data_IF_895886137428
#
_entry.id   IF_895886137428
#
_cell.length_a   1.000
_cell.length_b   1.000
_cell.length_c   1.000
_cell.angle_alpha   90.00
_cell.angle_beta   90.00
_cell.angle_gamma   90.00
#
_symmetry.space_group_name_H-M   'P 1'
#
loop_
_entity.id
_entity.type
_entity.pdbx_description
1 polymer ?
2 polymer ?
3 water ?
#
# COMPACT_ATOMS: atom_id res chain seq x y z
N UNK A 1 -41.21 92.24 -11.72
CA UNK A 1 -41.84 93.53 -11.47
C UNK A 1 -42.98 93.48 -10.46
N UNK A 2 -44.18 93.17 -10.94
CA UNK A 2 -45.40 93.17 -10.16
C UNK A 2 -45.56 91.87 -9.35
N UNK A 3 -46.54 91.88 -8.44
CA UNK A 3 -46.86 90.67 -7.68
C UNK A 3 -47.26 89.54 -8.63
N UNK A 4 -48.05 89.86 -9.65
CA UNK A 4 -48.46 88.86 -10.62
C UNK A 4 -47.26 88.32 -11.38
N UNK A 5 -46.34 89.19 -11.79
CA UNK A 5 -45.17 88.75 -12.52
C UNK A 5 -44.30 87.81 -11.68
N UNK A 6 -44.31 87.98 -10.36
CA UNK A 6 -43.57 87.08 -9.49
C UNK A 6 -44.20 85.69 -9.48
N UNK A 7 -45.53 85.62 -9.34
CA UNK A 7 -46.23 84.34 -9.42
C UNK A 7 -45.91 83.64 -10.72
N UNK A 8 -45.97 84.37 -11.84
CA UNK A 8 -45.64 83.76 -13.13
C UNK A 8 -44.20 83.24 -13.13
N UNK A 9 -43.23 84.03 -12.65
CA UNK A 9 -41.85 83.54 -12.59
C UNK A 9 -41.77 82.29 -11.72
N UNK A 10 -42.36 82.35 -10.53
CA UNK A 10 -42.26 81.24 -9.59
C UNK A 10 -42.85 79.96 -10.18
N UNK A 11 -43.94 80.04 -10.92
CA UNK A 11 -44.51 78.83 -11.50
C UNK A 11 -43.54 78.21 -12.49
N UNK A 12 -42.85 79.03 -13.27
CA UNK A 12 -41.87 78.49 -14.21
C UNK A 12 -40.75 77.78 -13.48
N UNK A 13 -40.26 78.36 -12.37
CA UNK A 13 -39.18 77.75 -11.60
C UNK A 13 -39.58 76.39 -11.04
N UNK A 14 -40.85 76.24 -10.64
CA UNK A 14 -41.30 74.93 -10.17
C UNK A 14 -41.20 73.88 -11.28
N UNK A 15 -41.68 74.22 -12.48
CA UNK A 15 -41.57 73.29 -13.60
C UNK A 15 -40.11 73.09 -14.01
N UNK A 16 -39.32 74.16 -13.99
CA UNK A 16 -37.88 74.05 -14.25
C UNK A 16 -37.20 73.08 -13.28
N UNK A 17 -37.50 73.22 -11.99
CA UNK A 17 -36.89 72.35 -10.98
C UNK A 17 -37.37 70.92 -11.13
N UNK A 18 -38.65 70.71 -11.41
CA UNK A 18 -39.13 69.35 -11.64
C UNK A 18 -38.47 68.71 -12.85
N UNK A 19 -38.24 69.49 -13.92
CA UNK A 19 -37.61 68.92 -15.09
C UNK A 19 -36.16 68.55 -14.79
N UNK A 20 -35.41 69.51 -14.22
CA UNK A 20 -34.03 69.22 -13.86
C UNK A 20 -33.94 67.97 -12.99
N UNK A 21 -34.87 67.81 -12.06
CA UNK A 21 -34.87 66.61 -11.24
C UNK A 21 -35.11 65.38 -12.11
N UNK A 22 -36.13 65.43 -12.98
CA UNK A 22 -36.38 64.29 -13.87
C UNK A 22 -35.14 63.87 -14.62
N UNK A 23 -34.36 64.83 -15.11
CA UNK A 23 -33.16 64.47 -15.86
C UNK A 23 -32.05 63.99 -14.94
N UNK A 24 -32.02 64.43 -13.69
CA UNK A 24 -31.04 63.86 -12.76
C UNK A 24 -31.33 62.37 -12.51
N UNK A 25 -32.61 62.01 -12.42
CA UNK A 25 -32.98 60.61 -12.27
C UNK A 25 -32.51 59.79 -13.47
N UNK A 26 -32.71 60.31 -14.67
CA UNK A 26 -32.29 59.59 -15.87
C UNK A 26 -30.78 59.39 -15.87
N UNK A 27 -30.01 60.44 -15.52
CA UNK A 27 -28.56 60.31 -15.45
C UNK A 27 -28.14 59.36 -14.33
N UNK A 28 -28.87 59.37 -13.23
CA UNK A 28 -28.57 58.45 -12.13
C UNK A 28 -28.84 57.01 -12.55
N UNK A 29 -29.88 56.78 -13.36
CA UNK A 29 -30.16 55.43 -13.81
C UNK A 29 -29.13 54.95 -14.84
N UNK A 30 -28.74 55.82 -15.77
CA UNK A 30 -27.70 55.46 -16.73
C UNK A 30 -26.38 55.17 -16.04
N UNK A 31 -26.04 55.97 -15.02
CA UNK A 31 -24.79 55.74 -14.31
C UNK A 31 -24.85 54.45 -13.48
N UNK A 32 -26.01 54.17 -12.86
CA UNK A 32 -26.13 52.92 -12.10
C UNK A 32 -26.16 51.70 -13.00
N UNK A 33 -26.69 51.82 -14.22
CA UNK A 33 -26.67 50.65 -15.09
C UNK A 33 -25.27 50.37 -15.61
N UNK A 34 -24.46 51.42 -15.81
CA UNK A 34 -23.05 51.19 -16.13
C UNK A 34 -22.35 50.50 -14.98
N UNK A 35 -22.47 51.04 -13.77
CA UNK A 35 -21.76 50.43 -12.66
C UNK A 35 -22.31 49.05 -12.34
N UNK A 36 -23.59 48.80 -12.63
CA UNK A 36 -24.07 47.42 -12.52
C UNK A 36 -23.30 46.49 -13.45
N UNK A 37 -23.06 46.91 -14.69
CA UNK A 37 -22.42 45.99 -15.60
C UNK A 37 -20.93 45.83 -15.28
N UNK A 38 -20.29 46.85 -14.70
CA UNK A 38 -18.93 46.65 -14.20
C UNK A 38 -18.91 45.67 -13.03
N UNK A 39 -20.01 45.61 -12.28
CA UNK A 39 -20.11 44.66 -11.17
C UNK A 39 -20.32 43.25 -11.69
N UNK A 40 -21.21 43.08 -12.69
CA UNK A 40 -21.38 41.78 -13.29
C UNK A 40 -20.05 41.26 -13.87
N UNK A 41 -19.23 42.16 -14.43
CA UNK A 41 -18.00 41.73 -15.10
C UNK A 41 -16.90 41.41 -14.09
N UNK A 42 -16.76 42.26 -13.06
CA UNK A 42 -15.81 41.96 -12.00
C UNK A 42 -16.10 40.62 -11.34
N UNK A 43 -17.37 40.25 -11.25
CA UNK A 43 -17.74 38.99 -10.62
C UNK A 43 -17.39 37.80 -11.49
N UNK A 44 -17.62 37.89 -12.80
CA UNK A 44 -17.23 36.82 -13.71
C UNK A 44 -15.71 36.64 -13.71
N UNK A 45 -14.96 37.73 -13.55
CA UNK A 45 -13.52 37.59 -13.41
C UNK A 45 -13.18 36.69 -12.22
N UNK A 46 -13.66 37.05 -11.04
CA UNK A 46 -13.48 36.22 -9.85
C UNK A 46 -13.94 34.79 -10.10
N UNK A 47 -15.17 34.62 -10.58
CA UNK A 47 -15.72 33.28 -10.72
C UNK A 47 -14.97 32.44 -11.72
N UNK A 48 -14.36 33.06 -12.74
CA UNK A 48 -13.59 32.28 -13.70
C UNK A 48 -12.36 31.70 -13.03
N UNK A 49 -11.70 32.50 -12.18
CA UNK A 49 -10.55 31.98 -11.44
C UNK A 49 -10.99 30.96 -10.40
N UNK A 50 -12.06 31.24 -9.66
CA UNK A 50 -12.42 30.33 -8.60
C UNK A 50 -12.82 28.98 -9.16
N UNK A 51 -13.71 28.97 -10.15
CA UNK A 51 -14.18 27.70 -10.67
C UNK A 51 -13.04 26.89 -11.30
N UNK A 52 -12.24 27.54 -12.14
CA UNK A 52 -11.20 26.83 -12.87
C UNK A 52 -10.06 26.40 -11.96
N UNK A 53 -9.77 27.14 -10.90
CA UNK A 53 -8.76 26.68 -9.95
C UNK A 53 -9.24 25.43 -9.23
N UNK A 54 -10.48 25.44 -8.74
CA UNK A 54 -10.98 24.31 -7.99
C UNK A 54 -11.07 23.08 -8.88
N UNK A 55 -11.50 23.26 -10.12
CA UNK A 55 -11.57 22.12 -11.01
C UNK A 55 -10.18 21.59 -11.34
N UNK A 56 -9.24 22.48 -11.64
CA UNK A 56 -7.89 22.03 -11.99
C UNK A 56 -7.19 21.37 -10.80
N UNK A 57 -7.44 21.85 -9.59
CA UNK A 57 -6.88 21.19 -8.42
C UNK A 57 -7.46 19.79 -8.26
N UNK A 58 -8.73 19.59 -8.58
CA UNK A 58 -9.29 18.25 -8.55
C UNK A 58 -8.73 17.38 -9.66
N UNK A 59 -8.55 17.92 -10.87
CA UNK A 59 -7.88 17.14 -11.90
C UNK A 59 -6.54 16.64 -11.38
N UNK A 60 -5.70 17.57 -10.89
CA UNK A 60 -4.33 17.24 -10.54
C UNK A 60 -4.27 16.23 -9.41
N UNK A 61 -5.14 16.38 -8.43
CA UNK A 61 -5.18 15.47 -7.30
C UNK A 61 -5.46 14.04 -7.75
N UNK A 62 -6.44 13.87 -8.64
CA UNK A 62 -6.81 12.52 -9.06
C UNK A 62 -5.77 11.95 -10.00
N UNK A 63 -5.15 12.80 -10.82
CA UNK A 63 -4.04 12.32 -11.63
C UNK A 63 -2.90 11.82 -10.75
N UNK A 64 -2.66 12.48 -9.61
CA UNK A 64 -1.56 12.06 -8.75
C UNK A 64 -1.88 10.76 -8.03
N UNK A 65 -3.14 10.58 -7.65
CA UNK A 65 -3.59 9.34 -7.03
C UNK A 65 -3.42 8.17 -8.00
N UNK A 66 -3.94 8.31 -9.23
CA UNK A 66 -3.75 7.28 -10.26
C UNK A 66 -2.28 6.94 -10.42
N UNK A 67 -1.43 7.95 -10.64
CA UNK A 67 -0.02 7.69 -10.92
C UNK A 67 0.62 6.91 -9.78
N UNK A 68 0.38 7.35 -8.54
CA UNK A 68 1.04 6.69 -7.41
C UNK A 68 0.48 5.29 -7.15
N UNK A 69 -0.82 5.08 -7.37
CA UNK A 69 -1.35 3.73 -7.24
C UNK A 69 -0.72 2.79 -8.26
N UNK A 70 -0.51 3.28 -9.49
CA UNK A 70 0.10 2.47 -10.54
C UNK A 70 1.58 2.23 -10.30
N UNK A 71 2.30 3.20 -9.73
CA UNK A 71 3.70 2.96 -9.40
C UNK A 71 3.82 1.96 -8.25
N UNK A 72 2.95 2.09 -7.26
CA UNK A 72 2.90 1.16 -6.15
C UNK A 72 2.57 -0.24 -6.66
N UNK A 73 1.49 -0.38 -7.42
CA UNK A 73 1.12 -1.67 -7.98
C UNK A 73 2.29 -2.30 -8.71
N UNK A 74 2.94 -1.55 -9.60
CA UNK A 74 3.97 -2.14 -10.44
C UNK A 74 5.11 -2.66 -9.58
N UNK A 75 5.56 -1.84 -8.63
CA UNK A 75 6.71 -2.24 -7.82
C UNK A 75 6.35 -3.40 -6.88
N UNK A 76 5.13 -3.37 -6.33
CA UNK A 76 4.69 -4.45 -5.45
C UNK A 76 4.65 -5.76 -6.20
N UNK A 77 4.28 -5.72 -7.46
CA UNK A 77 4.11 -6.97 -8.17
C UNK A 77 5.39 -7.45 -8.81
N UNK A 78 6.33 -6.57 -9.14
CA UNK A 78 7.63 -7.12 -9.52
C UNK A 78 8.34 -7.69 -8.30
N UNK A 79 7.97 -7.22 -7.10
CA UNK A 79 8.50 -7.83 -5.88
C UNK A 79 7.92 -9.20 -5.65
N UNK A 80 6.63 -9.39 -5.96
CA UNK A 80 6.03 -10.70 -5.71
C UNK A 80 6.68 -11.76 -6.56
N UNK A 81 7.00 -11.44 -7.81
CA UNK A 81 7.68 -12.41 -8.67
C UNK A 81 8.99 -12.86 -8.04
N UNK A 82 9.73 -11.93 -7.41
CA UNK A 82 10.95 -12.33 -6.70
C UNK A 82 10.64 -13.13 -5.43
N UNK A 83 9.62 -12.71 -4.67
CA UNK A 83 9.26 -13.44 -3.45
C UNK A 83 8.77 -14.85 -3.76
N UNK A 84 8.04 -15.02 -4.86
CA UNK A 84 7.54 -16.35 -5.23
C UNK A 84 8.69 -17.35 -5.39
N UNK A 85 9.74 -16.93 -6.09
CA UNK A 85 10.86 -17.83 -6.36
C UNK A 85 11.64 -18.16 -5.08
N UNK A 86 11.80 -17.16 -4.22
CA UNK A 86 12.44 -17.38 -2.92
C UNK A 86 11.66 -18.40 -2.08
N UNK A 87 10.35 -18.21 -1.96
CA UNK A 87 9.56 -19.06 -1.07
C UNK A 87 9.57 -20.51 -1.55
N UNK A 88 9.45 -20.74 -2.87
CA UNK A 88 9.59 -22.10 -3.41
C UNK A 88 10.94 -22.70 -3.03
N UNK A 89 12.02 -21.95 -3.23
CA UNK A 89 13.33 -22.45 -2.85
C UNK A 89 13.40 -22.72 -1.35
N UNK A 90 12.97 -21.76 -0.53
CA UNK A 90 13.14 -21.88 0.92
C UNK A 90 12.28 -22.99 1.48
N UNK A 91 10.99 -23.02 1.15
CA UNK A 91 10.14 -24.03 1.74
C UNK A 91 10.63 -25.43 1.40
N UNK A 92 11.13 -25.62 0.17
CA UNK A 92 11.60 -26.95 -0.25
C UNK A 92 12.91 -27.32 0.45
N UNK A 93 13.86 -26.40 0.50
CA UNK A 93 15.12 -26.76 1.14
C UNK A 93 14.92 -27.01 2.63
N UNK A 94 14.04 -26.24 3.26
CA UNK A 94 13.81 -26.42 4.69
C UNK A 94 13.21 -27.79 4.97
N UNK A 95 12.29 -28.25 4.12
CA UNK A 95 11.70 -29.56 4.34
C UNK A 95 12.74 -30.68 4.21
N UNK A 96 13.78 -30.49 3.39
CA UNK A 96 14.82 -31.50 3.28
C UNK A 96 15.71 -31.49 4.49
N UNK A 97 16.15 -30.29 4.89
CA UNK A 97 16.89 -30.11 6.14
C UNK A 97 16.18 -30.79 7.31
N UNK A 98 14.86 -30.59 7.42
CA UNK A 98 14.10 -31.26 8.48
C UNK A 98 14.27 -32.77 8.40
N UNK A 99 14.22 -33.32 7.19
CA UNK A 99 14.39 -34.77 7.03
C UNK A 99 15.83 -35.18 7.32
N UNK A 100 16.80 -34.40 6.84
CA UNK A 100 18.18 -34.75 7.10
C UNK A 100 18.49 -34.70 8.60
N UNK A 101 17.95 -33.71 9.30
CA UNK A 101 18.18 -33.64 10.75
C UNK A 101 17.56 -34.84 11.48
N UNK A 102 16.38 -35.29 11.05
CA UNK A 102 15.81 -36.50 11.64
C UNK A 102 16.69 -37.71 11.38
N UNK A 103 17.29 -37.81 10.20
CA UNK A 103 18.12 -38.98 9.93
C UNK A 103 19.37 -38.95 10.78
N UNK A 104 19.98 -37.76 10.95
CA UNK A 104 21.16 -37.65 11.79
C UNK A 104 20.84 -37.93 13.25
N UNK A 105 19.69 -37.43 13.73
CA UNK A 105 19.28 -37.75 15.09
C UNK A 105 19.08 -39.25 15.27
N UNK A 106 18.52 -39.92 14.25
CA UNK A 106 18.39 -41.38 14.35
C UNK A 106 19.76 -42.03 14.38
N UNK A 107 20.71 -41.50 13.62
CA UNK A 107 22.04 -42.09 13.63
C UNK A 107 22.76 -41.83 14.95
N UNK A 108 22.58 -40.64 15.54
CA UNK A 108 23.20 -40.39 16.84
C UNK A 108 22.70 -41.37 17.88
N UNK A 109 21.38 -41.51 17.99
CA UNK A 109 20.85 -42.31 19.09
C UNK A 109 21.19 -43.78 18.92
N UNK A 110 21.31 -44.24 17.68
CA UNK A 110 21.81 -45.59 17.42
C UNK A 110 23.26 -45.74 17.85
N UNK A 111 24.07 -44.68 17.69
CA UNK A 111 25.48 -44.74 18.08
C UNK A 111 25.67 -44.61 19.59
N UNK A 112 24.80 -43.87 20.29
CA UNK A 112 24.92 -43.79 21.75
C UNK A 112 24.47 -45.08 22.42
N UNK A 113 23.35 -45.65 21.96
CA UNK A 113 22.98 -47.00 22.36
C UNK A 113 23.90 -48.06 21.76
N UNK A 114 24.83 -47.63 20.91
CA UNK A 114 25.92 -48.42 20.31
C UNK A 114 25.39 -49.39 19.25
N UNK B 5 -50.69 85.70 0.70
CA UNK B 5 -49.81 85.96 -0.42
C UNK B 5 -49.44 84.71 -1.23
N UNK B 6 -49.87 84.67 -2.50
CA UNK B 6 -49.55 83.55 -3.35
C UNK B 6 -48.06 83.49 -3.67
N UNK B 7 -47.42 84.66 -3.81
CA UNK B 7 -45.97 84.71 -3.99
C UNK B 7 -45.28 84.01 -2.83
N UNK B 8 -45.70 84.32 -1.60
CA UNK B 8 -45.14 83.66 -0.43
C UNK B 8 -45.27 82.15 -0.55
N UNK B 9 -46.48 81.67 -0.86
CA UNK B 9 -46.73 80.24 -0.90
C UNK B 9 -45.84 79.54 -1.91
N UNK B 10 -45.64 80.14 -3.08
CA UNK B 10 -44.81 79.53 -4.12
C UNK B 10 -43.33 79.62 -3.79
N UNK B 11 -42.91 80.70 -3.12
CA UNK B 11 -41.54 80.76 -2.63
C UNK B 11 -41.26 79.63 -1.67
N UNK B 12 -42.20 79.33 -0.77
CA UNK B 12 -42.00 78.21 0.13
C UNK B 12 -42.08 76.86 -0.59
N UNK B 13 -43.08 76.67 -1.45
CA UNK B 13 -43.20 75.39 -2.15
C UNK B 13 -42.00 75.12 -3.03
N UNK B 14 -41.38 76.16 -3.60
CA UNK B 14 -40.13 75.98 -4.32
C UNK B 14 -39.07 75.34 -3.43
N UNK B 15 -38.82 75.93 -2.26
CA UNK B 15 -37.74 75.43 -1.41
C UNK B 15 -38.03 74.04 -0.87
N UNK B 16 -39.30 73.75 -0.52
CA UNK B 16 -39.63 72.40 -0.06
C UNK B 16 -39.57 71.37 -1.19
N UNK B 17 -39.84 71.75 -2.44
CA UNK B 17 -39.72 70.81 -3.55
C UNK B 17 -38.26 70.57 -3.91
N UNK B 18 -37.42 71.60 -3.80
CA UNK B 18 -35.99 71.40 -4.04
C UNK B 18 -35.40 70.42 -3.04
N UNK B 19 -35.73 70.62 -1.75
CA UNK B 19 -35.28 69.70 -0.71
C UNK B 19 -35.82 68.29 -0.93
N UNK B 20 -37.09 68.17 -1.35
CA UNK B 20 -37.68 66.85 -1.57
C UNK B 20 -37.01 66.13 -2.73
N UNK B 21 -36.77 66.86 -3.82
CA UNK B 21 -36.02 66.29 -4.95
C UNK B 21 -34.66 65.78 -4.50
N UNK B 22 -33.95 66.56 -3.67
CA UNK B 22 -32.66 66.11 -3.18
C UNK B 22 -32.78 64.78 -2.44
N UNK B 23 -33.80 64.62 -1.58
CA UNK B 23 -33.90 63.38 -0.81
C UNK B 23 -34.40 62.20 -1.65
N UNK B 24 -35.14 62.45 -2.75
CA UNK B 24 -35.51 61.33 -3.61
C UNK B 24 -34.34 60.83 -4.43
N UNK B 25 -33.43 61.73 -4.81
CA UNK B 25 -32.17 61.29 -5.41
C UNK B 25 -31.39 60.38 -4.47
N UNK B 26 -31.15 60.86 -3.24
CA UNK B 26 -30.45 60.07 -2.24
C UNK B 26 -31.15 58.77 -1.94
N UNK B 27 -32.49 58.79 -1.88
CA UNK B 27 -33.19 57.56 -1.58
C UNK B 27 -33.10 56.59 -2.75
N UNK B 28 -32.92 57.13 -3.95
CA UNK B 28 -32.85 56.31 -5.14
C UNK B 28 -31.43 55.78 -5.37
N UNK B 29 -30.42 56.55 -4.98
CA UNK B 29 -29.08 56.03 -4.95
C UNK B 29 -28.98 54.82 -4.02
N UNK B 30 -29.68 54.88 -2.88
CA UNK B 30 -29.58 53.80 -1.90
C UNK B 30 -30.31 52.55 -2.37
N UNK B 31 -31.50 52.68 -2.96
CA UNK B 31 -32.20 51.49 -3.44
C UNK B 31 -31.45 50.85 -4.61
N UNK B 32 -30.85 51.65 -5.50
CA UNK B 32 -30.11 51.06 -6.60
C UNK B 32 -28.91 50.28 -6.09
N UNK B 33 -28.21 50.81 -5.09
CA UNK B 33 -27.08 50.07 -4.53
C UNK B 33 -27.55 48.79 -3.85
N UNK B 34 -28.73 48.82 -3.23
CA UNK B 34 -29.25 47.61 -2.63
C UNK B 34 -29.67 46.59 -3.70
N UNK B 35 -30.15 47.06 -4.86
CA UNK B 35 -30.50 46.15 -5.94
C UNK B 35 -29.27 45.46 -6.50
N UNK B 36 -28.18 46.21 -6.67
CA UNK B 36 -26.95 45.63 -7.19
C UNK B 36 -26.41 44.58 -6.25
N UNK B 37 -26.33 44.91 -4.95
CA UNK B 37 -25.93 43.90 -3.97
C UNK B 37 -26.82 42.68 -4.06
N UNK B 38 -28.13 42.88 -4.23
CA UNK B 38 -29.05 41.75 -4.32
C UNK B 38 -28.75 40.89 -5.55
N UNK B 39 -28.60 41.53 -6.71
CA UNK B 39 -28.25 40.80 -7.94
C UNK B 39 -26.91 40.09 -7.78
N UNK B 40 -25.90 40.82 -7.28
CA UNK B 40 -24.59 40.22 -7.06
C UNK B 40 -24.73 38.96 -6.21
N UNK B 41 -25.38 39.07 -5.06
CA UNK B 41 -25.55 37.92 -4.17
C UNK B 41 -26.26 36.77 -4.87
N UNK B 42 -27.28 37.07 -5.68
CA UNK B 42 -27.99 36.00 -6.38
C UNK B 42 -27.10 35.31 -7.40
N UNK B 43 -26.32 36.07 -8.16
CA UNK B 43 -25.43 35.45 -9.14
C UNK B 43 -24.42 34.52 -8.47
N UNK B 44 -23.73 35.01 -7.44
CA UNK B 44 -22.77 34.19 -6.70
C UNK B 44 -23.39 32.87 -6.31
N UNK B 45 -24.60 32.92 -5.77
CA UNK B 45 -25.24 31.72 -5.25
C UNK B 45 -25.57 30.74 -6.36
N UNK B 46 -26.06 31.24 -7.49
CA UNK B 46 -26.49 30.33 -8.55
C UNK B 46 -25.30 29.75 -9.30
N UNK B 47 -24.27 30.56 -9.56
CA UNK B 47 -23.05 29.99 -10.16
C UNK B 47 -22.47 28.93 -9.25
N UNK B 48 -22.27 29.27 -7.97
CA UNK B 48 -21.64 28.37 -7.04
C UNK B 48 -22.39 27.04 -6.93
N UNK B 49 -23.73 27.09 -7.02
CA UNK B 49 -24.51 25.86 -7.15
C UNK B 49 -24.12 25.09 -8.41
N UNK B 50 -24.04 25.77 -9.54
CA UNK B 50 -23.79 25.07 -10.80
C UNK B 50 -22.39 24.46 -10.81
N UNK B 51 -21.38 25.23 -10.34
CA UNK B 51 -20.03 24.70 -10.16
C UNK B 51 -20.09 23.36 -9.46
N UNK B 52 -20.96 23.26 -8.46
CA UNK B 52 -21.03 22.05 -7.67
C UNK B 52 -21.48 20.86 -8.51
N UNK B 53 -22.50 21.04 -9.33
CA UNK B 53 -22.94 19.97 -10.24
C UNK B 53 -21.80 19.53 -11.14
N UNK B 54 -21.09 20.50 -11.72
CA UNK B 54 -19.98 20.21 -12.61
C UNK B 54 -18.89 19.43 -11.89
N UNK B 55 -18.50 19.86 -10.69
CA UNK B 55 -17.44 19.15 -9.99
C UNK B 55 -17.85 17.74 -9.66
N UNK B 56 -19.11 17.56 -9.27
CA UNK B 56 -19.57 16.20 -8.95
C UNK B 56 -19.59 15.33 -10.18
N UNK B 57 -20.04 15.89 -11.30
CA UNK B 57 -19.96 15.18 -12.56
C UNK B 57 -18.51 14.74 -12.83
N UNK B 58 -17.54 15.64 -12.62
CA UNK B 58 -16.14 15.34 -12.90
C UNK B 58 -15.52 14.37 -11.89
N UNK B 59 -16.02 14.37 -10.65
CA UNK B 59 -15.52 13.42 -9.66
C UNK B 59 -15.65 11.99 -10.16
N UNK B 60 -16.77 11.68 -10.82
CA UNK B 60 -17.04 10.31 -11.23
C UNK B 60 -16.31 9.87 -12.49
N UNK B 61 -15.84 10.80 -13.33
CA UNK B 61 -15.28 10.39 -14.62
C UNK B 61 -14.07 9.48 -14.48
N UNK B 62 -13.42 9.49 -13.32
CA UNK B 62 -12.25 8.64 -13.06
C UNK B 62 -12.43 7.77 -11.84
N UNK B 63 -13.63 7.75 -11.25
CA UNK B 63 -13.89 6.96 -10.04
C UNK B 63 -13.70 5.46 -10.30
N UNK B 64 -14.07 4.99 -11.48
CA UNK B 64 -13.98 3.55 -11.72
C UNK B 64 -12.55 3.06 -11.83
N UNK B 65 -11.64 3.88 -12.34
CA UNK B 65 -10.25 3.43 -12.42
C UNK B 65 -9.57 3.52 -11.04
N UNK B 66 -9.85 4.56 -10.27
CA UNK B 66 -9.27 4.68 -8.94
C UNK B 66 -9.73 3.53 -8.06
N UNK B 67 -11.02 3.18 -8.15
CA UNK B 67 -11.54 2.09 -7.34
C UNK B 67 -10.99 0.74 -7.78
N UNK B 68 -10.73 0.56 -9.09
CA UNK B 68 -10.11 -0.66 -9.57
C UNK B 68 -8.67 -0.77 -9.07
N UNK B 69 -7.85 0.23 -9.42
CA UNK B 69 -6.45 0.24 -8.98
C UNK B 69 -6.33 0.09 -7.47
N UNK B 70 -7.22 0.72 -6.71
CA UNK B 70 -7.12 0.69 -5.27
C UNK B 70 -7.33 -0.71 -4.72
N UNK B 71 -8.27 -1.47 -5.32
CA UNK B 71 -8.58 -2.79 -4.78
C UNK B 71 -7.60 -3.87 -5.22
N UNK B 72 -7.03 -3.76 -6.42
CA UNK B 72 -5.87 -4.59 -6.76
C UNK B 72 -4.73 -4.33 -5.80
N UNK B 73 -4.42 -3.06 -5.56
CA UNK B 73 -3.27 -2.74 -4.72
C UNK B 73 -3.47 -3.20 -3.28
N UNK B 74 -4.69 -3.13 -2.78
CA UNK B 74 -4.97 -3.65 -1.44
C UNK B 74 -4.69 -5.14 -1.36
N UNK B 75 -5.04 -5.89 -2.43
CA UNK B 75 -4.95 -7.33 -2.36
C UNK B 75 -3.53 -7.82 -2.64
N UNK B 76 -2.80 -7.20 -3.57
CA UNK B 76 -1.42 -7.60 -3.74
C UNK B 76 -0.55 -7.12 -2.58
N UNK B 77 -0.97 -6.09 -1.86
CA UNK B 77 -0.20 -5.72 -0.68
C UNK B 77 -0.50 -6.65 0.49
N UNK B 78 -1.72 -7.17 0.59
CA UNK B 78 -1.99 -8.13 1.64
C UNK B 78 -1.23 -9.43 1.37
N UNK B 79 -1.18 -9.86 0.11
CA UNK B 79 -0.36 -11.02 -0.23
C UNK B 79 1.12 -10.74 -0.02
N UNK B 80 1.55 -9.49 -0.18
CA UNK B 80 2.95 -9.18 0.11
C UNK B 80 3.25 -9.27 1.60
N UNK B 81 2.28 -8.98 2.46
CA UNK B 81 2.59 -9.01 3.88
C UNK B 81 2.66 -10.45 4.38
N UNK B 82 1.79 -11.33 3.85
CA UNK B 82 1.91 -12.76 4.12
C UNK B 82 3.25 -13.31 3.64
N UNK B 83 3.62 -13.02 2.40
CA UNK B 83 4.90 -13.47 1.89
C UNK B 83 6.07 -12.94 2.70
N UNK B 84 5.97 -11.73 3.25
CA UNK B 84 7.09 -11.26 4.06
C UNK B 84 7.12 -11.96 5.43
N UNK B 85 5.95 -12.26 6.01
CA UNK B 85 5.93 -13.04 7.24
C UNK B 85 6.45 -14.45 7.00
N UNK B 86 6.14 -15.04 5.85
CA UNK B 86 6.63 -16.38 5.56
C UNK B 86 8.12 -16.38 5.31
N UNK B 87 8.62 -15.45 4.49
CA UNK B 87 10.04 -15.43 4.16
C UNK B 87 10.89 -15.21 5.40
N UNK B 88 10.45 -14.34 6.30
CA UNK B 88 11.21 -14.10 7.52
C UNK B 88 11.28 -15.35 8.40
N UNK B 89 10.20 -16.12 8.46
CA UNK B 89 10.21 -17.33 9.28
C UNK B 89 10.98 -18.46 8.61
N UNK B 90 10.80 -18.66 7.31
CA UNK B 90 11.52 -19.73 6.65
C UNK B 90 13.01 -19.46 6.67
N UNK B 91 13.41 -18.23 6.36
CA UNK B 91 14.82 -17.86 6.32
C UNK B 91 15.47 -18.11 7.66
N UNK B 92 14.85 -17.60 8.73
CA UNK B 92 15.39 -17.79 10.07
C UNK B 92 15.41 -19.27 10.47
N UNK B 93 14.34 -20.02 10.20
CA UNK B 93 14.34 -21.42 10.60
C UNK B 93 15.40 -22.22 9.82
N UNK B 94 15.62 -21.93 8.53
CA UNK B 94 16.67 -22.65 7.82
C UNK B 94 18.02 -22.42 8.46
N UNK B 95 18.35 -21.16 8.71
CA UNK B 95 19.63 -20.85 9.31
C UNK B 95 19.85 -21.66 10.59
N UNK B 96 18.80 -21.82 11.42
CA UNK B 96 18.93 -22.64 12.62
C UNK B 96 19.16 -24.10 12.27
N UNK B 97 18.35 -24.63 11.33
CA UNK B 97 18.51 -26.00 10.88
C UNK B 97 19.91 -26.26 10.36
N UNK B 98 20.50 -25.30 9.67
CA UNK B 98 21.86 -25.48 9.17
C UNK B 98 22.86 -25.64 10.32
N UNK B 99 22.79 -24.75 11.31
CA UNK B 99 23.65 -24.88 12.48
C UNK B 99 23.40 -26.20 13.21
N UNK B 100 22.14 -26.58 13.38
CA UNK B 100 21.84 -27.79 14.12
C UNK B 100 22.34 -29.01 13.36
N UNK B 101 22.33 -28.94 12.03
CA UNK B 101 22.75 -30.09 11.24
C UNK B 101 24.26 -30.23 11.27
N UNK B 102 24.96 -29.11 11.34
CA UNK B 102 26.41 -29.18 11.40
C UNK B 102 26.87 -29.76 12.73
N UNK B 103 26.30 -29.28 13.86
CA UNK B 103 26.69 -29.79 15.16
C UNK B 103 26.31 -31.25 15.35
N UNK B 104 25.24 -31.71 14.69
CA UNK B 104 24.91 -33.13 14.73
C UNK B 104 25.92 -33.95 13.95
N UNK B 105 26.41 -33.42 12.83
CA UNK B 105 27.43 -34.11 12.05
C UNK B 105 28.75 -34.21 12.81
N UNK B 106 29.07 -33.19 13.61
CA UNK B 106 30.25 -33.29 14.45
C UNK B 106 30.05 -34.33 15.56
N UNK B 107 28.84 -34.38 16.12
CA UNK B 107 28.55 -35.36 17.17
C UNK B 107 28.61 -36.78 16.62
N UNK B 108 28.07 -37.00 15.43
CA UNK B 108 28.17 -38.31 14.79
C UNK B 108 29.63 -38.66 14.56
N UNK B 109 30.40 -37.72 13.99
CA UNK B 109 31.82 -37.99 13.71
C UNK B 109 32.57 -38.39 14.96
N UNK B 110 32.44 -37.62 16.04
CA UNK B 110 33.14 -37.95 17.27
C UNK B 110 32.72 -39.31 17.80
N UNK B 111 31.42 -39.64 17.73
CA UNK B 111 30.97 -40.92 18.23
C UNK B 111 31.48 -42.07 17.36
N UNK B 112 31.60 -41.86 16.05
CA UNK B 112 32.11 -42.93 15.18
C UNK B 112 33.58 -43.22 15.45
N UNK B 113 34.37 -42.20 15.77
CA UNK B 113 35.80 -42.34 15.99
C UNK B 113 36.19 -42.43 17.46
N UNK B 114 35.21 -42.60 18.36
CA UNK B 114 35.44 -42.70 19.81
C UNK B 114 36.21 -43.95 20.19
N UNK C 1 9.67 -16.96 14.41
CA UNK C 1 8.44 -17.32 13.71
C UNK C 1 7.65 -18.34 14.50
N UNK C 2 6.51 -18.76 13.95
CA UNK C 2 5.58 -19.60 14.71
C UNK C 2 6.11 -21.00 14.90
N UNK C 3 5.45 -21.72 15.79
CA UNK C 3 5.93 -23.08 15.95
C UNK C 3 7.03 -23.18 16.98
N UNK C 4 7.13 -24.36 17.56
CA UNK C 4 8.00 -24.61 18.70
C UNK C 4 8.66 -25.96 18.52
N UNK C 5 9.78 -26.15 19.22
CA UNK C 5 10.49 -27.42 19.20
C UNK C 5 10.01 -28.38 20.30
N UNK C 6 8.86 -28.10 20.93
CA UNK C 6 8.28 -28.99 21.93
C UNK C 6 7.58 -30.17 21.28
N UNK C 7 7.69 -31.34 21.90
CA UNK C 7 6.84 -32.46 21.53
C UNK C 7 5.42 -32.18 21.98
N UNK C 8 4.46 -32.36 21.08
CA UNK C 8 3.04 -32.18 21.40
C UNK C 8 2.54 -33.43 22.10
N UNK C 9 1.86 -33.24 23.23
CA UNK C 9 1.28 -34.35 23.96
C UNK C 9 -0.14 -34.59 23.46
N UNK C 10 -0.52 -35.87 23.35
CA UNK C 10 -1.81 -36.25 22.74
C UNK C 10 -2.97 -35.49 23.37
N UNK C 11 -2.93 -35.29 24.69
CA UNK C 11 -4.05 -34.66 25.38
C UNK C 11 -3.88 -33.15 25.54
N UNK C 12 -2.80 -32.57 25.01
CA UNK C 12 -2.69 -31.15 24.71
C UNK C 12 -3.12 -30.83 23.28
N UNK C 13 -3.82 -31.75 22.63
CA UNK C 13 -4.23 -31.63 21.23
C UNK C 13 -5.74 -31.71 21.15
N UNK C 14 -6.34 -30.77 20.44
CA UNK C 14 -7.75 -30.87 20.12
C UNK C 14 -7.85 -30.86 18.61
N UNK C 15 -8.33 -31.97 18.04
CA UNK C 15 -8.21 -32.13 16.61
C UNK C 15 -9.42 -31.58 15.87
N UNK C 16 -10.45 -31.23 16.61
CA UNK C 16 -11.78 -31.02 16.04
C UNK C 16 -12.44 -29.73 16.50
N UNK C 17 -11.77 -28.90 17.28
CA UNK C 17 -12.41 -27.64 17.58
C UNK C 17 -12.08 -26.56 16.57
N UNK C 18 -11.40 -26.91 15.48
CA UNK C 18 -11.51 -26.21 14.21
C UNK C 18 -11.70 -27.26 13.13
N UNK C 19 -12.68 -27.05 12.26
CA UNK C 19 -13.06 -28.03 11.26
C UNK C 19 -12.64 -27.52 9.88
N UNK C 20 -11.94 -28.36 9.12
CA UNK C 20 -11.53 -28.07 7.74
C UNK C 20 -12.52 -28.75 6.82
N UNK C 21 -13.53 -28.00 6.40
CA UNK C 21 -14.67 -28.55 5.68
C UNK C 21 -14.46 -28.59 4.18
N UNK C 22 -13.39 -27.97 3.70
CA UNK C 22 -13.10 -27.94 2.27
C UNK C 22 -12.29 -29.14 1.82
N UNK C 23 -11.66 -29.87 2.74
CA UNK C 23 -10.49 -30.68 2.40
C UNK C 23 -10.86 -31.76 1.39
N UNK C 24 -10.27 -31.66 0.19
CA UNK C 24 -10.34 -32.69 -0.83
C UNK C 24 -9.39 -33.83 -0.48
N UNK C 25 -9.59 -34.99 -1.13
CA UNK C 25 -8.66 -36.10 -0.93
C UNK C 25 -7.43 -35.97 -1.83
N UNK C 26 -7.61 -35.54 -3.08
CA UNK C 26 -6.53 -35.20 -4.01
C UNK C 26 -6.70 -33.72 -4.33
N UNK C 27 -5.94 -32.86 -3.64
CA UNK C 27 -6.11 -31.42 -3.84
C UNK C 27 -5.70 -31.02 -5.25
N UNK C 28 -6.55 -30.21 -5.89
CA UNK C 28 -6.50 -29.88 -7.31
C UNK C 28 -5.06 -29.57 -7.73
N UNK C 29 -4.50 -30.34 -8.69
CA UNK C 29 -3.02 -30.50 -8.76
C UNK C 29 -2.23 -29.22 -8.88
N UNK C 30 -2.74 -28.22 -9.62
CA UNK C 30 -2.08 -26.95 -9.77
C UNK C 30 -2.94 -25.81 -9.25
N UNK C 31 -2.36 -24.61 -9.28
CA UNK C 31 -3.08 -23.44 -8.88
C UNK C 31 -3.20 -23.31 -7.37
N UNK C 32 -3.88 -22.25 -6.97
CA UNK C 32 -3.95 -21.93 -5.57
C UNK C 32 -4.90 -22.90 -4.86
N UNK C 33 -4.86 -22.87 -3.54
CA UNK C 33 -5.68 -23.75 -2.73
C UNK C 33 -6.38 -22.91 -1.67
N UNK C 34 -7.70 -23.00 -1.63
CA UNK C 34 -8.45 -22.28 -0.61
C UNK C 34 -8.72 -23.20 0.58
N UNK C 35 -8.34 -22.73 1.77
CA UNK C 35 -8.47 -23.47 3.02
C UNK C 35 -9.67 -22.93 3.77
N UNK C 36 -10.76 -23.68 3.75
CA UNK C 36 -11.99 -23.29 4.43
C UNK C 36 -12.02 -23.94 5.80
N UNK C 37 -12.30 -23.16 6.84
CA UNK C 37 -12.34 -23.70 8.18
C UNK C 37 -13.51 -23.14 8.98
N UNK C 38 -14.00 -23.95 9.91
CA UNK C 38 -15.16 -23.63 10.73
C UNK C 38 -14.80 -23.72 12.20
N UNK C 39 -15.01 -22.65 12.94
CA UNK C 39 -14.85 -22.72 14.38
C UNK C 39 -16.07 -23.35 15.03
N UNK C 40 -15.86 -23.94 16.21
CA UNK C 40 -16.92 -24.58 16.97
C UNK C 40 -17.12 -23.91 18.32
N UNK C 41 -16.51 -22.74 18.52
CA UNK C 41 -16.68 -21.95 19.73
C UNK C 41 -16.13 -22.66 20.96
N UNK C 42 -15.09 -23.47 20.81
CA UNK C 42 -14.50 -24.17 21.93
C UNK C 42 -13.31 -23.43 22.53
N UNK C 43 -12.99 -22.26 21.99
CA UNK C 43 -11.87 -21.45 22.39
C UNK C 43 -12.01 -20.16 21.62
N UNK C 44 -11.40 -19.11 22.17
CA UNK C 44 -11.51 -17.77 21.60
C UNK C 44 -10.34 -17.57 20.65
N UNK C 45 -10.59 -17.35 19.35
CA UNK C 45 -9.50 -17.14 18.39
C UNK C 45 -8.70 -15.90 18.74
N UNK C 46 -7.47 -15.86 18.23
CA UNK C 46 -6.59 -14.71 18.42
C UNK C 46 -5.81 -14.47 17.15
N UNK C 47 -5.30 -13.24 17.00
CA UNK C 47 -4.77 -12.78 15.70
C UNK C 47 -3.46 -13.44 15.30
N UNK C 48 -2.70 -14.01 16.24
CA UNK C 48 -1.47 -14.71 15.89
C UNK C 48 -1.65 -16.23 15.90
N UNK C 49 -2.88 -16.71 16.00
CA UNK C 49 -3.20 -18.06 15.58
C UNK C 49 -2.84 -18.22 14.11
N UNK C 50 -2.42 -19.42 13.72
CA UNK C 50 -2.02 -19.67 12.34
C UNK C 50 -2.45 -21.04 11.86
N UNK C 51 -2.47 -21.19 10.55
CA UNK C 51 -2.77 -22.45 9.88
C UNK C 51 -1.53 -22.89 9.12
N UNK C 52 -1.05 -24.09 9.40
CA UNK C 52 0.12 -24.58 8.69
C UNK C 52 -0.25 -25.76 7.84
N UNK C 53 0.58 -26.02 6.83
CA UNK C 53 0.56 -27.27 6.09
C UNK C 53 1.61 -28.17 6.69
N UNK C 54 1.20 -29.33 7.20
CA UNK C 54 2.08 -30.26 7.87
C UNK C 54 2.09 -31.61 7.15
N UNK C 55 3.29 -32.15 6.99
CA UNK C 55 3.41 -33.54 6.60
C UNK C 55 2.78 -34.40 7.67
N UNK C 56 1.88 -35.29 7.26
CA UNK C 56 1.28 -36.23 8.20
C UNK C 56 2.39 -36.99 8.89
N UNK C 57 2.40 -36.97 10.21
CA UNK C 57 3.46 -37.61 10.97
C UNK C 57 4.40 -36.68 11.72
N UNK C 58 4.11 -35.39 11.75
CA UNK C 58 5.01 -34.40 12.33
C UNK C 58 5.08 -34.51 13.86
N UNK C 59 6.26 -34.23 14.41
CA UNK C 59 6.46 -34.33 15.86
C UNK C 59 6.28 -32.99 16.58
N UNK C 60 6.61 -31.88 15.95
CA UNK C 60 6.54 -30.57 16.58
C UNK C 60 5.94 -29.57 15.61
N UNK C 61 5.40 -28.48 16.18
CA UNK C 61 4.78 -27.49 15.31
C UNK C 61 5.80 -26.63 14.57
N UNK C 62 7.08 -26.77 14.90
CA UNK C 62 8.13 -26.19 14.06
C UNK C 62 8.17 -26.82 12.68
N UNK C 63 7.49 -27.94 12.46
CA UNK C 63 7.69 -28.73 11.26
C UNK C 63 6.74 -28.36 10.12
N UNK C 64 6.10 -27.19 10.18
CA UNK C 64 5.20 -26.80 9.10
C UNK C 64 5.99 -26.69 7.79
N UNK C 65 5.33 -26.99 6.68
CA UNK C 65 5.88 -26.69 5.37
C UNK C 65 5.79 -25.18 5.07
N UNK C 66 4.57 -24.62 5.09
CA UNK C 66 4.35 -23.18 5.11
C UNK C 66 3.19 -22.93 6.05
N UNK C 67 2.90 -21.65 6.29
CA UNK C 67 1.82 -21.29 7.21
C UNK C 67 1.23 -19.98 6.75
N UNK C 68 0.05 -19.65 7.30
CA UNK C 68 -0.57 -18.34 7.14
C UNK C 68 -1.23 -17.93 8.44
N UNK C 69 -1.07 -16.66 8.82
CA UNK C 69 -1.81 -16.17 9.98
C UNK C 69 -3.31 -16.33 9.76
N UNK C 70 -4.03 -16.53 10.87
CA UNK C 70 -5.49 -16.59 10.82
C UNK C 70 -6.03 -15.19 10.56
N UNK C 71 -7.14 -15.13 9.83
CA UNK C 71 -7.79 -13.86 9.55
C UNK C 71 -9.04 -13.76 10.42
N UNK C 72 -9.26 -12.54 10.95
CA UNK C 72 -10.31 -12.22 11.87
C UNK C 72 -11.16 -11.09 11.31
N UNK C 73 -12.51 -11.18 11.45
CA UNK C 73 -13.46 -10.15 11.01
C UNK C 73 -13.34 -8.84 11.80
N UNK C 81 -19.40 -15.75 14.22
CA UNK C 81 -18.09 -16.20 13.75
C UNK C 81 -18.01 -17.72 13.50
N UNK C 82 -18.14 -18.16 12.25
CA UNK C 82 -18.09 -19.60 12.02
C UNK C 82 -17.21 -19.98 10.84
N UNK C 83 -17.47 -19.44 9.64
CA UNK C 83 -16.73 -19.86 8.45
C UNK C 83 -15.71 -18.80 8.05
N UNK C 84 -14.46 -19.20 7.83
CA UNK C 84 -13.44 -18.29 7.33
C UNK C 84 -12.57 -19.05 6.35
N UNK C 85 -11.74 -18.31 5.62
CA UNK C 85 -11.02 -18.82 4.47
C UNK C 85 -9.61 -18.24 4.45
N UNK C 86 -8.65 -19.02 3.94
CA UNK C 86 -7.37 -18.48 3.52
C UNK C 86 -7.02 -19.10 2.16
N UNK C 87 -6.36 -18.30 1.32
CA UNK C 87 -5.90 -18.73 0.01
C UNK C 87 -4.40 -19.00 0.08
N UNK C 88 -4.02 -20.27 0.02
CA UNK C 88 -2.61 -20.66 -0.13
C UNK C 88 -2.25 -20.55 -1.60
N UNK C 89 -1.44 -19.55 -1.94
CA UNK C 89 -0.92 -19.48 -3.31
C UNK C 89 -0.16 -20.77 -3.63
N UNK C 90 -0.13 -21.10 -4.93
CA UNK C 90 0.50 -22.35 -5.36
C UNK C 90 1.94 -22.44 -4.88
N UNK C 91 2.67 -21.32 -4.84
CA UNK C 91 4.06 -21.37 -4.40
C UNK C 91 4.22 -21.62 -2.89
N UNK C 92 3.14 -21.58 -2.10
CA UNK C 92 3.19 -22.04 -0.71
C UNK C 92 3.11 -23.55 -0.59
N UNK C 93 2.88 -24.31 -1.75
CA UNK C 93 2.46 -25.69 -1.58
C UNK C 93 3.60 -26.65 -1.85
N UNK C 94 3.57 -27.81 -1.19
CA UNK C 94 4.57 -28.84 -1.50
C UNK C 94 4.44 -29.32 -2.94
N UNK C 95 5.55 -29.84 -3.48
CA UNK C 95 5.59 -30.38 -4.82
C UNK C 95 5.69 -31.90 -4.87
N UNK C 96 5.83 -32.57 -3.74
CA UNK C 96 6.03 -34.01 -3.72
C UNK C 96 4.72 -34.71 -3.40
N UNK C 97 4.83 -36.03 -3.19
CA UNK C 97 3.70 -36.94 -3.13
C UNK C 97 3.28 -37.32 -1.71
N UNK C 98 3.99 -36.84 -0.69
CA UNK C 98 3.69 -37.16 0.69
C UNK C 98 2.25 -36.82 1.06
N UNK C 99 1.79 -37.28 2.22
CA UNK C 99 0.49 -36.89 2.69
C UNK C 99 0.61 -35.69 3.60
N UNK C 100 -0.32 -34.75 3.45
CA UNK C 100 -0.26 -33.53 4.21
C UNK C 100 -1.61 -33.29 4.86
N UNK C 101 -1.64 -32.20 5.61
CA UNK C 101 -2.66 -31.95 6.60
C UNK C 101 -2.63 -30.45 6.82
N UNK C 102 -3.79 -29.84 7.00
CA UNK C 102 -3.83 -28.52 7.60
C UNK C 102 -3.91 -28.70 9.09
N UNK C 103 -3.20 -27.84 9.83
CA UNK C 103 -3.40 -27.74 11.27
C UNK C 103 -3.57 -26.29 11.66
N UNK C 104 -4.51 -26.06 12.58
CA UNK C 104 -4.71 -24.79 13.22
C UNK C 104 -3.93 -24.79 14.53
N UNK C 105 -3.01 -23.84 14.68
CA UNK C 105 -2.24 -23.68 15.90
C UNK C 105 -2.52 -22.30 16.48
N UNK C 106 -2.67 -22.22 17.79
CA UNK C 106 -2.94 -20.94 18.43
C UNK C 106 -1.68 -20.32 19.01
N UNK C 107 -1.83 -19.13 19.59
CA UNK C 107 -0.68 -18.38 20.09
C UNK C 107 0.07 -19.10 21.20
N UNK C 108 -0.57 -20.07 21.87
CA UNK C 108 0.14 -20.90 22.85
C UNK C 108 0.82 -22.10 22.21
N UNK C 109 0.84 -22.19 20.88
CA UNK C 109 1.34 -23.38 20.23
C UNK C 109 0.48 -24.61 20.42
N UNK C 110 -0.74 -24.45 20.91
CA UNK C 110 -1.69 -25.55 21.10
C UNK C 110 -2.44 -25.79 19.81
N UNK C 111 -2.58 -27.06 19.45
CA UNK C 111 -3.25 -27.48 18.22
C UNK C 111 -4.74 -27.52 18.47
N UNK C 112 -5.51 -26.74 17.71
CA UNK C 112 -6.95 -26.73 17.89
C UNK C 112 -7.68 -27.42 16.75
N UNK C 113 -7.00 -27.80 15.67
CA UNK C 113 -7.65 -28.56 14.64
C UNK C 113 -6.67 -29.20 13.70
N UNK C 114 -6.97 -30.37 13.17
CA UNK C 114 -6.07 -31.00 12.21
C UNK C 114 -6.93 -31.73 11.20
N UNK C 115 -6.64 -31.52 9.92
CA UNK C 115 -7.56 -32.00 8.94
C UNK C 115 -7.29 -33.46 8.60
N UNK C 116 -8.19 -34.04 7.82
CA UNK C 116 -7.94 -35.37 7.30
C UNK C 116 -6.78 -35.24 6.31
N UNK C 117 -6.02 -36.30 6.04
CA UNK C 117 -4.85 -36.16 5.16
C UNK C 117 -5.28 -36.01 3.71
N UNK C 118 -4.34 -35.56 2.89
CA UNK C 118 -4.58 -35.33 1.46
C UNK C 118 -3.22 -35.19 0.80
N UNK C 119 -3.23 -35.24 -0.53
CA UNK C 119 -2.04 -35.09 -1.37
C UNK C 119 -2.21 -33.94 -2.35
N UNK C 120 -1.10 -33.50 -2.94
CA UNK C 120 -1.15 -32.48 -4.01
C UNK C 120 -0.90 -33.04 -5.41
N UNK D 2 18.63 -22.12 -5.15
CA UNK D 2 18.95 -23.34 -5.89
C UNK D 2 20.41 -23.77 -5.69
N UNK D 3 20.76 -24.22 -4.48
CA UNK D 3 22.10 -24.67 -4.19
C UNK D 3 22.29 -26.16 -4.45
N UNK D 4 23.53 -26.60 -4.28
CA UNK D 4 23.93 -28.00 -4.38
C UNK D 4 24.63 -28.40 -3.09
N UNK D 5 25.00 -29.69 -2.99
CA UNK D 5 25.82 -30.18 -1.89
C UNK D 5 27.25 -30.47 -2.31
N UNK D 6 27.69 -29.90 -3.43
CA UNK D 6 29.08 -30.03 -3.88
C UNK D 6 30.02 -29.17 -3.04
N UNK D 16 37.91 -14.60 -10.10
CA UNK D 16 37.09 -13.47 -9.67
C UNK D 16 36.50 -12.77 -10.87
N UNK D 17 35.58 -13.46 -11.56
CA UNK D 17 34.94 -12.89 -12.75
C UNK D 17 33.90 -11.84 -12.40
N UNK D 18 33.37 -11.85 -11.18
CA UNK D 18 32.45 -10.84 -10.70
C UNK D 18 33.07 -10.19 -9.47
N UNK D 19 32.94 -8.89 -9.36
CA UNK D 19 33.57 -8.12 -8.30
C UNK D 19 32.51 -7.26 -7.65
N UNK D 20 32.40 -7.35 -6.33
CA UNK D 20 31.47 -6.50 -5.60
C UNK D 20 32.15 -5.20 -5.19
N UNK D 21 31.43 -4.10 -5.38
CA UNK D 21 31.91 -2.78 -5.01
C UNK D 21 30.83 -2.08 -4.20
N UNK D 22 31.24 -1.00 -3.52
CA UNK D 22 30.37 -0.20 -2.67
C UNK D 22 29.88 -0.96 -1.45
N UNK D 23 30.55 -2.06 -1.10
CA UNK D 23 30.04 -2.94 -0.05
C UNK D 23 30.44 -2.37 1.32
N UNK D 24 29.43 -2.04 2.13
CA UNK D 24 29.62 -1.47 3.45
C UNK D 24 29.98 -2.58 4.44
N UNK D 25 30.58 -2.17 5.57
CA UNK D 25 30.91 -3.15 6.60
C UNK D 25 29.75 -3.40 7.57
N UNK D 26 28.83 -2.45 7.67
CA UNK D 26 27.66 -2.56 8.52
C UNK D 26 26.46 -2.07 7.72
N UNK D 27 25.39 -2.86 7.72
CA UNK D 27 24.15 -2.44 7.11
C UNK D 27 23.12 -2.20 8.20
N UNK D 28 22.25 -1.23 7.98
CA UNK D 28 21.24 -0.89 8.98
C UNK D 28 20.23 -2.04 9.11
N UNK D 29 19.92 -2.49 10.32
CA UNK D 29 19.00 -3.62 10.49
C UNK D 29 17.56 -3.21 10.19
N UNK D 30 16.90 -3.98 9.34
CA UNK D 30 15.55 -3.65 8.95
C UNK D 30 15.42 -2.58 7.90
N UNK D 31 16.51 -2.26 7.19
CA UNK D 31 16.44 -1.42 6.02
C UNK D 31 16.81 -2.21 4.78
N UNK D 32 16.26 -1.80 3.63
CA UNK D 32 16.62 -2.44 2.37
C UNK D 32 18.10 -2.26 2.08
N UNK D 33 18.69 -3.25 1.43
CA UNK D 33 20.11 -3.24 1.10
C UNK D 33 20.25 -3.44 -0.40
N UNK D 34 21.02 -2.55 -1.03
CA UNK D 34 21.25 -2.60 -2.47
C UNK D 34 22.69 -3.01 -2.72
N UNK D 35 22.85 -4.17 -3.36
CA UNK D 35 24.14 -4.78 -3.66
C UNK D 35 24.59 -4.42 -5.09
N UNK D 36 25.83 -3.92 -5.21
CA UNK D 36 26.41 -3.43 -6.46
C UNK D 36 27.58 -4.28 -6.93
N UNK D 37 27.68 -4.49 -8.24
CA UNK D 37 28.70 -5.37 -8.80
C UNK D 37 28.87 -5.09 -10.29
N UNK D 38 30.04 -5.47 -10.80
CA UNK D 38 30.32 -5.47 -12.23
C UNK D 38 30.99 -6.79 -12.62
N UNK D 39 31.00 -7.06 -13.92
CA UNK D 39 31.61 -8.25 -14.50
C UNK D 39 33.00 -7.94 -15.05
N UNK D 40 33.82 -9.00 -15.21
CA UNK D 40 35.23 -8.85 -15.49
C UNK D 40 35.77 -10.04 -16.27
N UNK D 41 36.69 -9.76 -17.22
CA UNK D 41 37.38 -10.74 -18.06
C UNK D 41 36.46 -11.30 -19.14
N UNK D 42 35.59 -10.45 -19.70
CA UNK D 42 34.59 -10.85 -20.69
C UNK D 42 33.61 -11.91 -20.14
N UNK D 43 33.41 -11.94 -18.83
CA UNK D 43 32.40 -12.82 -18.26
C UNK D 43 31.02 -12.30 -18.65
N UNK D 44 30.16 -13.18 -19.15
CA UNK D 44 28.82 -12.76 -19.52
C UNK D 44 27.83 -13.58 -18.69
N UNK D 45 26.74 -12.98 -18.26
CA UNK D 45 25.81 -13.64 -17.34
C UNK D 45 24.83 -14.52 -18.09
N UNK D 46 24.00 -15.22 -17.32
CA UNK D 46 22.97 -16.09 -17.84
C UNK D 46 21.73 -15.95 -16.96
N UNK D 47 20.60 -16.47 -17.46
CA UNK D 47 19.31 -16.25 -16.81
C UNK D 47 19.33 -16.65 -15.33
N UNK D 48 19.90 -17.82 -15.02
CA UNK D 48 19.75 -18.45 -13.72
C UNK D 48 20.93 -18.22 -12.78
N UNK D 49 21.79 -17.25 -13.07
CA UNK D 49 22.82 -16.88 -12.10
C UNK D 49 22.18 -16.12 -10.95
N UNK D 50 22.67 -16.35 -9.74
CA UNK D 50 22.08 -15.71 -8.58
C UNK D 50 23.14 -15.11 -7.68
N UNK D 51 22.70 -14.12 -6.91
CA UNK D 51 23.47 -13.53 -5.84
C UNK D 51 22.83 -13.99 -4.53
N UNK D 52 23.62 -14.62 -3.68
CA UNK D 52 23.11 -15.00 -2.37
C UNK D 52 23.81 -14.28 -1.24
N UNK D 53 23.17 -14.22 -0.09
CA UNK D 53 23.78 -13.75 1.15
C UNK D 53 24.20 -14.97 1.94
N UNK D 54 25.49 -15.07 2.24
CA UNK D 54 26.06 -16.25 2.88
C UNK D 54 26.72 -15.88 4.19
N UNK D 55 26.56 -16.75 5.18
CA UNK D 55 27.34 -16.65 6.42
C UNK D 55 28.79 -17.00 6.13
N UNK D 56 29.71 -16.12 6.58
CA UNK D 56 31.13 -16.31 6.32
C UNK D 56 31.56 -17.68 6.87
N UNK D 57 32.27 -18.45 6.04
CA UNK D 57 32.69 -19.79 6.39
C UNK D 57 31.81 -20.89 5.86
N UNK D 58 30.87 -20.56 4.97
CA UNK D 58 30.01 -21.57 4.41
C UNK D 58 30.82 -22.55 3.55
N UNK D 59 30.21 -23.70 3.27
CA UNK D 59 30.86 -24.77 2.55
C UNK D 59 30.18 -25.15 1.22
N UNK D 60 28.84 -25.07 1.15
CA UNK D 60 28.07 -25.50 -0.02
C UNK D 60 27.13 -24.39 -0.43
N UNK D 61 26.81 -24.33 -1.73
CA UNK D 61 25.94 -23.20 -2.10
C UNK D 61 24.53 -23.38 -1.56
N UNK D 62 24.20 -24.55 -1.01
CA UNK D 62 22.92 -24.76 -0.33
C UNK D 62 22.78 -23.92 0.92
N UNK D 63 23.82 -23.22 1.33
CA UNK D 63 23.83 -22.54 2.61
C UNK D 63 23.51 -21.07 2.52
N UNK D 64 23.05 -20.60 1.36
CA UNK D 64 22.58 -19.22 1.27
C UNK D 64 21.58 -18.94 2.39
N UNK D 65 21.63 -17.73 2.95
CA UNK D 65 20.54 -17.28 3.78
C UNK D 65 19.33 -16.93 2.93
N UNK D 66 19.58 -16.25 1.81
CA UNK D 66 18.55 -15.75 0.93
C UNK D 66 19.22 -15.45 -0.41
N UNK D 67 18.42 -15.34 -1.46
CA UNK D 67 19.03 -15.11 -2.75
C UNK D 67 18.11 -14.30 -3.62
N UNK D 68 18.64 -13.91 -4.78
CA UNK D 68 17.85 -13.27 -5.82
C UNK D 68 18.53 -13.55 -7.16
N UNK D 69 17.71 -13.81 -8.19
CA UNK D 69 18.24 -13.97 -9.54
C UNK D 69 18.82 -12.66 -10.02
N UNK D 70 19.88 -12.75 -10.84
CA UNK D 70 20.53 -11.54 -11.34
C UNK D 70 19.62 -10.78 -12.30
N UNK D 71 19.93 -9.50 -12.50
CA UNK D 71 19.26 -8.66 -13.47
C UNK D 71 19.96 -8.75 -14.83
N UNK D 72 19.22 -9.04 -15.84
CA UNK D 72 20.01 -9.03 -17.06
C UNK D 72 20.06 -7.63 -17.68
N UNK D 73 21.20 -7.26 -18.30
CA UNK D 73 21.32 -5.96 -18.97
C UNK D 73 20.51 -5.88 -20.26
N UNK D 81 26.70 1.81 -19.11
CA UNK D 81 26.96 1.79 -17.67
C UNK D 81 27.22 0.38 -17.15
N UNK D 82 28.49 0.07 -16.90
CA UNK D 82 28.91 -1.26 -16.48
C UNK D 82 28.27 -1.70 -15.17
N UNK D 83 27.79 -0.76 -14.36
CA UNK D 83 27.32 -1.07 -13.01
C UNK D 83 26.06 -1.93 -13.03
N UNK D 84 25.95 -2.82 -12.05
CA UNK D 84 24.81 -3.69 -11.90
C UNK D 84 24.38 -3.70 -10.44
N UNK D 85 23.09 -3.96 -10.21
CA UNK D 85 22.62 -3.95 -8.83
C UNK D 85 21.35 -4.76 -8.68
N UNK D 86 21.22 -5.38 -7.51
CA UNK D 86 19.98 -6.00 -7.05
C UNK D 86 19.59 -5.35 -5.74
N UNK D 87 18.29 -5.33 -5.44
CA UNK D 87 17.75 -4.73 -4.23
C UNK D 87 17.22 -5.84 -3.33
N UNK D 88 17.97 -6.14 -2.27
CA UNK D 88 17.53 -7.06 -1.21
C UNK D 88 16.59 -6.33 -0.26
N UNK D 89 15.31 -6.70 -0.29
CA UNK D 89 14.37 -6.11 0.67
C UNK D 89 14.72 -6.52 2.09
N UNK D 90 14.43 -5.62 3.04
CA UNK D 90 14.85 -5.83 4.42
C UNK D 90 14.42 -7.18 4.96
N UNK D 91 13.30 -7.71 4.48
CA UNK D 91 12.89 -9.01 5.03
C UNK D 91 13.61 -10.18 4.38
N UNK D 92 14.48 -9.94 3.39
CA UNK D 92 15.40 -10.98 2.96
C UNK D 92 16.64 -11.05 3.85
N UNK D 93 16.75 -10.18 4.89
CA UNK D 93 18.07 -9.98 5.45
C UNK D 93 18.21 -10.62 6.82
N UNK D 94 19.40 -11.15 7.13
CA UNK D 94 19.59 -11.76 8.45
C UNK D 94 19.40 -10.76 9.57
N UNK D 95 18.91 -11.28 10.71
CA UNK D 95 18.60 -10.46 11.87
C UNK D 95 19.48 -10.78 13.08
N UNK D 96 20.58 -11.49 12.88
CA UNK D 96 21.55 -11.71 13.94
C UNK D 96 22.83 -10.92 13.65
N UNK D 97 23.89 -11.24 14.41
CA UNK D 97 25.13 -10.48 14.42
C UNK D 97 26.31 -11.26 13.81
N UNK D 98 26.03 -12.29 13.03
CA UNK D 98 27.09 -13.04 12.36
C UNK D 98 27.68 -12.22 11.22
N UNK D 99 28.84 -12.65 10.74
CA UNK D 99 29.41 -12.07 9.54
C UNK D 99 28.78 -12.70 8.30
N UNK D 100 28.49 -11.86 7.31
CA UNK D 100 27.83 -12.28 6.08
C UNK D 100 28.60 -11.76 4.88
N UNK D 101 28.17 -12.17 3.69
CA UNK D 101 28.94 -11.89 2.50
C UNK D 101 28.08 -12.20 1.27
N UNK D 102 28.17 -11.33 0.26
CA UNK D 102 27.51 -11.56 -1.02
C UNK D 102 28.31 -12.56 -1.83
N UNK D 103 27.60 -13.39 -2.60
CA UNK D 103 28.26 -14.31 -3.52
C UNK D 103 27.45 -14.48 -4.80
N UNK D 104 28.11 -14.24 -5.93
CA UNK D 104 27.54 -14.53 -7.24
C UNK D 104 27.83 -15.98 -7.60
N UNK D 105 26.77 -16.76 -7.82
CA UNK D 105 26.87 -18.17 -8.18
C UNK D 105 26.40 -18.37 -9.62
N UNK D 106 27.25 -19.01 -10.43
CA UNK D 106 26.97 -19.38 -11.81
C UNK D 106 25.74 -20.28 -11.91
N UNK D 107 25.25 -20.45 -13.14
CA UNK D 107 24.20 -21.43 -13.42
C UNK D 107 24.63 -22.85 -13.06
N UNK D 108 25.93 -23.12 -13.03
CA UNK D 108 26.48 -24.44 -12.76
C UNK D 108 27.15 -24.51 -11.38
N UNK D 109 26.57 -23.82 -10.39
CA UNK D 109 27.05 -23.85 -9.02
C UNK D 109 28.42 -23.25 -8.77
N UNK D 110 29.15 -22.84 -9.81
CA UNK D 110 30.48 -22.30 -9.64
C UNK D 110 30.39 -20.88 -9.09
N UNK D 111 31.16 -20.60 -8.04
CA UNK D 111 31.21 -19.26 -7.46
C UNK D 111 32.08 -18.40 -8.36
N UNK D 112 31.49 -17.34 -8.91
CA UNK D 112 32.23 -16.45 -9.79
C UNK D 112 32.66 -15.15 -9.11
N UNK D 113 32.11 -14.83 -7.94
CA UNK D 113 32.58 -13.71 -7.13
C UNK D 113 32.14 -13.85 -5.69
N UNK D 114 32.74 -13.03 -4.82
CA UNK D 114 32.38 -12.97 -3.41
C UNK D 114 32.91 -11.68 -2.82
N UNK D 115 32.11 -11.05 -1.97
CA UNK D 115 32.40 -9.74 -1.42
C UNK D 115 33.16 -9.84 -0.09
N UNK D 116 33.43 -8.67 0.48
CA UNK D 116 34.06 -8.56 1.80
C UNK D 116 33.02 -8.88 2.86
N UNK D 117 33.41 -9.25 4.08
CA UNK D 117 32.42 -9.56 5.11
C UNK D 117 31.69 -8.31 5.58
N UNK D 118 30.44 -8.50 6.04
CA UNK D 118 29.70 -7.41 6.64
C UNK D 118 28.75 -7.97 7.69
N UNK D 119 28.19 -7.06 8.48
CA UNK D 119 27.21 -7.39 9.51
C UNK D 119 26.04 -6.42 9.42
N UNK D 120 24.95 -6.78 10.10
CA UNK D 120 23.74 -5.95 10.17
C UNK D 120 23.62 -5.42 11.60
N UNK D 121 24.08 -4.20 11.81
CA UNK D 121 24.30 -3.64 13.14
C UNK D 121 24.42 -2.12 13.10
#
# INVERSE_FOLDING_TARGET
>A
GSEFSLVAELQEKLQEEKAKFLEQLEEQEKRKNEEMQNVRTSLIAEQQTNFNTVLTREKMRKENIINDLSDKLKSTMQQQERDKDLIESLSEDRARLLEEKKKLEEEVSKLRSS
>B
GSEFSLVAELQEKLQEEKAKFLEQLEEQEKRKNEEMQNVRTSLIAEQQTNFNTVLTREKMRKENIINDLSDKLKSTMQQQERDKDLIESLSEDRARLLEEKKKLEEEVSKLRSS
>C
GPGSTSAVLLDHCHFSQVIFNSVEKFYIPGGDVTCHYTFTQHFIPRRKDWIGIFRVGWKTTREYYTFMWVTLPIDLNNKSAKQQEVQFKAYYLPKDDEYYQFCYVDEDGVVRGASIPFQFRPENEEDILVVTTQGE
>D
GPGSTSAVLLDHCHFSQVIFNSVEKFYIPGGDVTCHYTFTQHFIPRRKDWIGIFRVGWKTTREYYTFMWVTLPIDLNNKSAKQQEVQFKAYYLPKDDEYYQFCYVDEDGVVRGASIPFQFRPENEEDILVVTTQGE
#
